data_IF_993375385141
#
_entry.id   IF_993375385141
#
_cell.length_a   1.000
_cell.length_b   1.000
_cell.length_c   1.000
_cell.angle_alpha   90.00
_cell.angle_beta   90.00
_cell.angle_gamma   90.00
#
_symmetry.space_group_name_H-M   'P 1'
#
loop_
_entity.id
_entity.type
_entity.pdbx_description
1 polymer ?
#
# COMPACT_ATOMS: atom_id res chain seq x y z
N UNK A 1 -10.53 -3.50 -35.70
CA UNK A 1 -10.98 -2.03 -35.02
C UNK A 1 -10.83 -1.19 -35.92
N UNK A 2 -9.70 -0.54 -35.95
CA UNK A 2 -9.24 0.72 -36.92
C UNK A 2 -9.97 0.56 -38.43
N UNK A 3 -9.27 -0.27 -39.19
CA UNK A 3 -10.18 -0.14 -40.67
C UNK A 3 -11.36 -0.94 -40.43
N UNK A 4 -11.85 -1.97 -39.62
CA UNK A 4 -13.43 -2.30 -39.83
C UNK A 4 -14.43 -1.21 -39.34
N UNK A 5 -14.11 -0.59 -38.15
CA UNK A 5 -15.22 0.59 -37.48
C UNK A 5 -15.00 2.14 -38.11
N UNK A 6 -13.76 1.95 -39.05
CA UNK A 6 -13.30 3.39 -40.01
C UNK A 6 -12.97 4.54 -38.67
N UNK A 7 -12.16 4.28 -37.63
CA UNK A 7 -12.00 5.00 -36.49
C UNK A 7 -10.91 6.47 -37.28
N UNK A 8 -11.19 7.11 -36.58
CA UNK A 8 -10.65 8.58 -37.21
C UNK A 8 -9.84 8.91 -36.22
N UNK A 9 -10.52 8.92 -34.22
CA UNK A 9 -10.26 9.09 -33.08
C UNK A 9 -10.25 8.30 -32.07
N UNK A 10 -8.67 7.97 -31.49
CA UNK A 10 -9.00 6.98 -30.46
C UNK A 10 -8.01 8.17 -29.00
N UNK A 11 -9.30 8.12 -28.06
CA UNK A 11 -8.57 8.83 -26.84
C UNK A 11 -8.66 8.10 -25.89
N UNK A 12 -7.50 7.80 -24.56
CA UNK A 12 -7.34 7.12 -23.66
C UNK A 12 -6.53 7.89 -22.93
N UNK A 13 -6.93 7.77 -21.47
CA UNK A 13 -6.17 8.20 -20.57
C UNK A 13 -4.90 7.89 -20.30
N UNK A 14 -3.55 8.58 -19.91
CA UNK A 14 -2.22 8.28 -19.93
C UNK A 14 -1.98 8.04 -18.77
N UNK A 15 -1.19 6.88 -19.03
CA UNK A 15 -0.67 5.54 -18.14
C UNK A 15 0.63 6.29 -17.88
N UNK A 16 1.25 7.10 -16.32
CA UNK A 16 2.27 7.50 -15.89
C UNK A 16 3.32 6.29 -15.74
N UNK A 17 2.76 4.73 -15.65
CA UNK A 17 3.80 4.02 -15.37
C UNK A 17 4.63 2.93 -16.93
N UNK A 18 6.12 2.92 -16.19
CA UNK A 18 7.14 2.80 -17.56
C UNK A 18 6.25 1.81 -18.71
N UNK A 19 5.92 0.48 -18.24
CA UNK A 19 5.18 0.06 -18.97
C UNK A 19 3.92 0.04 -19.83
N UNK A 20 3.42 1.31 -19.29
CA UNK A 20 1.62 1.46 -19.37
C UNK A 20 2.41 3.05 -20.47
N UNK A 21 3.60 3.70 -20.47
CA UNK A 21 4.03 4.53 -21.47
C UNK A 21 5.01 3.77 -22.66
N UNK A 22 5.52 2.68 -22.44
CA UNK A 22 6.02 1.97 -24.15
C UNK A 22 4.40 1.54 -24.77
N UNK A 23 4.31 0.95 -23.88
CA UNK A 23 2.86 0.73 -24.93
C UNK A 23 2.11 1.60 -25.41
N UNK A 24 1.40 2.87 -24.92
CA UNK A 24 0.94 3.79 -25.53
C UNK A 24 1.65 4.45 -26.53
N UNK A 25 3.08 4.54 -26.30
CA UNK A 25 3.81 4.53 -27.42
C UNK A 25 3.81 4.12 -28.65
N UNK A 26 3.91 2.72 -28.17
CA UNK A 26 3.76 1.77 -29.76
C UNK A 26 2.05 1.85 -30.37
N UNK A 27 1.23 2.27 -29.47
CA UNK A 27 -0.04 2.26 -29.98
C UNK A 27 -0.67 3.52 -30.77
N UNK A 28 0.32 4.37 -30.78
CA UNK A 28 0.23 5.98 -30.79
C UNK A 28 0.89 6.10 -32.24
N UNK A 29 2.48 4.82 -32.32
CA UNK A 29 3.19 4.77 -33.38
C UNK A 29 1.80 4.12 -34.62
N UNK A 30 1.50 3.23 -34.18
CA UNK A 30 -0.03 2.73 -35.10
C UNK A 30 -0.79 3.41 -35.19
N UNK A 31 -1.56 4.15 -34.16
CA UNK A 31 -2.63 4.85 -35.05
C UNK A 31 -2.35 5.81 -36.07
N UNK A 32 -0.74 6.75 -35.94
CA UNK A 32 -0.34 7.48 -36.32
C UNK A 32 -0.44 6.90 -38.41
N UNK A 33 0.35 6.02 -38.43
CA UNK A 33 0.80 5.29 -39.66
C UNK A 33 -0.85 4.69 -40.02
N UNK A 34 -2.14 5.03 -39.37
CA UNK A 34 -3.45 4.40 -39.61
C UNK A 34 -4.27 6.05 -40.54
N UNK A 35 -4.01 6.96 -40.29
CA UNK A 35 -4.06 8.42 -39.94
C UNK A 35 -5.24 8.80 -38.97
N UNK A 36 -5.05 7.70 -37.37
CA UNK A 36 -6.19 7.97 -36.93
C UNK A 36 -5.47 9.11 -35.83
N UNK A 37 -6.21 10.09 -35.25
CA UNK A 37 -5.87 10.85 -34.38
C UNK A 37 -5.87 10.53 -32.98
N UNK A 38 -5.13 10.72 -32.30
CA UNK A 38 -4.99 10.45 -31.07
C UNK A 38 -4.65 11.15 -29.44
N UNK A 39 -5.78 11.21 -28.94
CA UNK A 39 -6.13 12.41 -27.85
C UNK A 39 -5.67 11.93 -26.66
N UNK A 40 -4.81 11.77 -25.70
CA UNK A 40 -3.61 11.18 -24.27
C UNK A 40 -4.55 12.55 -23.17
N UNK A 41 -5.02 12.45 -21.84
CA UNK A 41 -4.77 13.11 -21.47
C UNK A 41 -4.89 12.33 -19.70
N UNK A 42 -3.95 13.33 -18.82
CA UNK A 42 -4.02 13.02 -17.68
C UNK A 42 -5.06 13.26 -16.57
N UNK A 43 -5.55 12.21 -16.09
CA UNK A 43 -6.26 12.11 -14.71
C UNK A 43 -6.11 11.13 -13.92
N UNK A 44 -5.53 10.33 -14.03
CA UNK A 44 -5.57 9.01 -13.01
C UNK A 44 -4.46 9.64 -11.78
N UNK A 45 -3.85 10.84 -11.89
CA UNK A 45 -3.10 11.30 -11.35
C UNK A 45 -3.68 12.95 -10.94
N UNK A 46 -3.11 13.65 -10.18
CA UNK A 46 -3.61 15.02 -9.52
C UNK A 46 -2.52 15.66 -10.06
N UNK A 47 -1.58 15.23 -10.21
CA UNK A 47 -0.46 16.44 -11.21
C UNK A 47 0.07 15.44 -12.20
N UNK A 48 0.93 16.36 -13.65
CA UNK A 48 2.13 15.31 -14.56
C UNK A 48 2.97 14.88 -13.62
N UNK A 49 3.60 13.82 -13.75
CA UNK A 49 4.44 13.67 -12.87
C UNK A 49 5.48 13.76 -13.36
N UNK A 50 5.79 14.56 -15.01
CA UNK A 50 6.76 15.16 -15.22
C UNK A 50 6.83 16.42 -14.92
N UNK A 51 5.63 17.68 -14.91
CA UNK A 51 6.05 18.54 -14.42
C UNK A 51 6.60 18.47 -12.75
N UNK A 52 6.30 17.64 -11.87
CA UNK A 52 7.00 17.39 -10.64
C UNK A 52 8.53 17.59 -10.62
N UNK A 53 8.99 16.69 -11.76
CA UNK A 53 10.32 16.40 -12.26
C UNK A 53 11.09 17.58 -12.56
N UNK A 54 10.38 18.01 -13.42
CA UNK A 54 10.99 19.45 -14.02
C UNK A 54 11.04 20.46 -13.23
N UNK A 55 10.48 20.34 -12.11
CA UNK A 55 10.47 21.46 -10.86
C UNK A 55 11.84 21.38 -10.34
N UNK A 56 11.53 19.71 -10.40
CA UNK A 56 13.40 19.23 -9.28
C UNK A 56 14.51 19.12 -10.42
N UNK A 57 14.77 20.10 -11.17
CA UNK A 57 15.84 19.87 -12.20
C UNK A 57 16.13 18.71 -12.28
N UNK A 58 14.63 18.32 -13.28
CA UNK A 58 14.68 17.05 -14.05
C UNK A 58 14.96 15.70 -13.07
N UNK A 59 14.79 15.62 -12.19
CA UNK A 59 15.25 14.47 -11.65
C UNK A 59 13.61 14.46 -10.54
N UNK A 60 13.01 13.17 -10.38
CA UNK A 60 12.31 12.69 -9.11
C UNK A 60 12.74 12.68 -7.72
N UNK A 61 11.99 13.87 -7.31
CA UNK A 61 12.29 13.48 -5.88
C UNK A 61 12.30 12.30 -4.91
N UNK A 62 13.04 11.99 -4.19
CA UNK A 62 13.29 10.56 -3.54
C UNK A 62 13.36 10.96 -2.08
N UNK A 63 12.52 12.18 -1.86
CA UNK A 63 11.92 12.37 0.28
C UNK A 63 10.62 12.76 0.00
N UNK A 64 9.48 12.31 0.62
CA UNK A 64 8.43 12.80 0.54
C UNK A 64 8.23 14.13 0.94
N UNK A 65 9.00 14.60 2.20
CA UNK A 65 9.27 16.28 2.36
C UNK A 65 9.31 17.14 1.46
N UNK A 66 10.80 16.33 0.22
CA UNK A 66 11.17 17.32 -0.85
C UNK A 66 10.11 17.20 -1.50
N UNK A 67 9.19 16.43 -2.15
CA UNK A 67 8.34 15.86 -2.85
C UNK A 67 7.05 16.98 -2.37
N UNK A 68 6.85 17.23 -0.79
CA UNK A 68 5.81 18.13 -0.41
C UNK A 68 5.74 19.34 -0.59
N UNK A 69 7.58 19.80 -0.95
CA UNK A 69 8.00 21.14 -0.80
C UNK A 69 7.63 21.96 -2.27
N UNK A 70 8.07 20.74 -3.48
CA UNK A 70 7.78 21.23 -4.41
C UNK A 70 6.25 21.34 -4.64
N UNK A 71 5.28 20.74 -4.82
CA UNK A 71 4.14 20.96 -4.60
C UNK A 71 3.54 21.97 -4.19
N UNK A 72 4.15 22.35 -2.86
CA UNK A 72 3.65 24.19 -2.44
C UNK A 72 3.78 24.81 -3.25
N UNK A 73 5.22 24.72 -4.06
CA UNK A 73 5.40 25.96 -5.27
C UNK A 73 4.88 25.56 -6.74
N UNK A 74 3.39 24.43 -7.05
CA UNK A 74 2.99 24.18 -7.33
C UNK A 74 1.45 25.11 -7.78
N UNK A 75 0.77 25.52 -8.73
CA UNK A 75 -0.51 25.30 -9.11
C UNK A 75 -1.35 24.49 -8.39
N UNK A 76 -2.34 24.32 -7.44
CA UNK A 76 -3.26 23.47 -7.55
C UNK A 76 -3.62 22.27 -8.76
N UNK A 77 -4.24 21.12 -8.80
CA UNK A 77 -4.61 19.85 -9.82
C UNK A 77 -5.66 20.64 -10.16
N UNK A 78 -5.69 20.46 -11.44
CA UNK A 78 -6.66 20.86 -12.21
C UNK A 78 -8.32 20.29 -11.73
N UNK A 79 -9.05 20.93 -12.45
CA UNK A 79 -10.46 20.56 -11.68
C UNK A 79 -10.78 19.54 -12.45
N UNK A 80 -11.48 18.23 -11.78
CA UNK A 80 -12.30 17.47 -12.64
C UNK A 80 -12.85 17.58 -13.42
N UNK A 81 -13.34 17.10 -14.75
CA UNK A 81 -14.27 17.24 -15.62
C UNK A 81 -15.37 17.21 -15.44
N UNK A 82 -16.47 17.59 -15.99
CA UNK A 82 -17.90 17.42 -15.95
C UNK A 82 -18.32 15.59 -16.53
N UNK A 83 -19.25 15.19 -15.55
CA UNK A 83 -19.72 14.03 -16.29
C UNK A 83 -20.42 14.62 -17.80
N UNK A 84 -20.10 13.17 -18.64
CA UNK A 84 -20.59 13.71 -20.03
C UNK A 84 -21.97 13.01 -19.87
N UNK A 85 -22.66 14.27 -20.30
CA UNK A 85 -24.37 14.32 -20.13
C UNK A 85 -24.90 14.12 -21.51
N UNK A 86 -26.04 13.29 -21.63
CA UNK A 86 -26.80 13.04 -22.88
C UNK A 86 -26.99 14.17 -23.81
N UNK A 87 -26.74 15.53 -23.13
CA UNK A 87 -26.80 16.23 -24.15
C UNK A 87 -25.62 17.07 -24.74
N UNK A 88 -24.47 16.67 -24.25
CA UNK A 88 -23.11 16.47 -25.24
C UNK A 88 -22.81 15.69 -26.43
N UNK A 89 -23.44 14.26 -25.86
CA UNK A 89 -23.38 13.11 -26.36
C UNK A 89 -24.36 13.77 -28.09
N UNK A 90 -25.21 14.20 -27.74
CA UNK A 90 -26.49 14.76 -28.77
C UNK A 90 -26.57 13.96 -29.93
N UNK A 91 -26.85 14.14 -30.87
CA UNK A 91 -27.03 12.75 -32.27
C UNK A 91 -26.00 11.91 -32.59
N UNK A 92 -24.90 11.71 -31.77
CA UNK A 92 -23.66 11.03 -31.52
C UNK A 92 -24.59 9.12 -31.05
N UNK A 93 -24.10 8.74 -32.09
CA UNK A 93 -24.45 7.21 -31.64
C UNK A 93 -23.92 5.97 -31.67
N UNK A 94 -23.69 4.88 -31.20
CA UNK A 94 -22.91 3.90 -30.75
C UNK A 94 -23.84 2.56 -31.81
N UNK A 95 -23.27 2.29 -32.78
CA UNK A 95 -24.21 1.14 -33.41
C UNK A 95 -24.22 -0.08 -32.46
N UNK A 96 -25.02 -1.10 -32.31
CA UNK A 96 -24.90 -1.84 -31.31
C UNK A 96 -25.76 -2.96 -32.53
N UNK A 97 -25.12 -4.61 -32.68
CA UNK A 97 -26.26 -5.09 -33.07
C UNK A 97 -26.21 -6.06 -32.28
N UNK A 98 -27.62 -7.25 -32.72
CA UNK A 98 -27.92 -8.03 -31.89
C UNK A 98 -27.37 -9.07 -31.39
N UNK A 99 -26.21 -9.61 -31.95
CA UNK A 99 -24.96 -10.46 -31.15
C UNK A 99 -23.69 -9.61 -30.63
N UNK A 100 -24.06 -8.47 -29.87
CA UNK A 100 -23.16 -7.67 -29.03
C UNK A 100 -23.09 -8.48 -27.84
N UNK A 101 -23.49 -8.97 -27.41
CA UNK A 101 -23.38 -9.48 -26.23
C UNK A 101 -22.36 -10.56 -26.42
N UNK A 102 -22.45 -11.49 -27.29
CA UNK A 102 -21.71 -12.53 -27.83
C UNK A 102 -20.22 -12.11 -27.97
N UNK A 103 -20.13 -11.03 -28.67
CA UNK A 103 -19.04 -10.74 -29.41
C UNK A 103 -18.13 -9.73 -28.29
N UNK A 104 -18.69 -8.90 -27.61
CA UNK A 104 -18.32 -7.60 -26.70
C UNK A 104 -18.58 -7.30 -25.45
N UNK A 105 -19.36 -8.61 -25.05
CA UNK A 105 -19.80 -8.45 -23.76
C UNK A 105 -18.95 -8.85 -22.78
N UNK A 106 -19.36 -8.07 -21.52
CA UNK A 106 -18.38 -8.42 -20.48
C UNK A 106 -18.43 -9.96 -19.73
N UNK A 107 -16.89 -10.62 -19.94
CA UNK A 107 -16.88 -12.19 -19.79
C UNK A 107 -17.02 -12.08 -18.13
N UNK A 108 -18.10 -13.18 -17.73
CA UNK A 108 -17.79 -13.98 -16.40
C UNK A 108 -16.44 -14.85 -16.14
N UNK A 109 -16.73 -15.02 -15.02
CA UNK A 109 -15.62 -15.53 -14.45
C UNK A 109 -15.86 -17.23 -14.49
N UNK A 110 -16.66 -17.83 -15.16
CA UNK A 110 -16.61 -19.35 -15.53
C UNK A 110 -16.37 -19.36 -17.08
N UNK A 111 -16.75 -17.89 -17.55
CA UNK A 111 -15.84 -17.85 -19.15
C UNK A 111 -14.47 -18.13 -19.18
N UNK A 112 -13.98 -17.07 -18.27
CA UNK A 112 -13.06 -16.83 -17.82
C UNK A 112 -11.98 -18.33 -17.41
N UNK A 113 -12.78 -19.11 -17.26
CA UNK A 113 -11.75 -20.35 -16.52
C UNK A 113 -12.19 -20.81 -14.68
N UNK A 114 -12.73 -19.65 -14.53
CA UNK A 114 -12.39 -19.71 -12.71
C UNK A 114 -13.46 -20.61 -12.28
N UNK A 115 -13.44 -21.07 -11.25
CA UNK A 115 -13.96 -22.20 -10.03
C UNK A 115 -14.85 -20.73 -9.49
N UNK A 116 -15.88 -20.70 -9.19
CA UNK A 116 -16.89 -20.12 -8.44
C UNK A 116 -17.86 -20.66 -7.59
N UNK A 117 -17.58 -22.20 -7.19
CA UNK A 117 -18.44 -23.17 -6.31
C UNK A 117 -17.91 -22.33 -5.01
N UNK A 118 -16.76 -21.98 -4.86
CA UNK A 118 -16.20 -21.41 -3.43
C UNK A 118 -15.90 -20.46 -3.15
N UNK A 119 -16.52 -19.29 -3.96
CA UNK A 119 -16.70 -17.94 -4.17
C UNK A 119 -17.00 -17.62 -2.77
N UNK A 120 -16.73 -16.63 -1.96
CA UNK A 120 -17.07 -15.87 -0.74
C UNK A 120 -18.05 -14.66 -1.44
N UNK A 121 -18.96 -13.74 -0.63
CA UNK A 121 -19.77 -12.62 -0.85
C UNK A 121 -18.69 -11.71 -0.92
N UNK A 122 -18.12 -10.81 -2.04
CA UNK A 122 -17.61 -10.15 -2.41
C UNK A 122 -17.44 -8.54 -1.41
N UNK A 123 -16.58 -8.62 -0.64
CA UNK A 123 -16.43 -7.30 0.24
C UNK A 123 -16.39 -5.77 -0.39
N UNK A 124 -15.45 -6.18 -1.66
CA UNK A 124 -15.45 -4.90 -2.37
C UNK A 124 -16.28 -5.29 -3.49
N UNK A 125 -17.15 -4.57 -3.93
CA UNK A 125 -17.99 -4.49 -4.62
C UNK A 125 -17.58 -3.62 -6.16
N UNK A 126 -16.96 -3.98 -7.50
CA UNK A 126 -16.24 -3.06 -8.70
C UNK A 126 -17.29 -2.10 -8.76
N UNK A 127 -16.63 -1.02 -9.73
CA UNK A 127 -17.51 0.09 -10.72
C UNK A 127 -17.51 1.33 -9.84
N UNK A 128 -17.68 2.19 -10.69
CA UNK A 128 -18.42 3.82 -10.52
C UNK A 128 -19.35 3.86 -9.73
N UNK A 129 -20.03 3.42 -9.83
CA UNK A 129 -21.39 3.53 -9.22
C UNK A 129 -21.52 3.54 -7.25
N UNK A 130 -20.30 1.99 -6.96
CA UNK A 130 -20.30 2.04 -5.74
C UNK A 130 -18.76 3.39 -4.98
N UNK A 131 -17.95 3.00 -5.71
CA UNK A 131 -17.27 4.36 -5.99
C UNK A 131 -17.64 5.55 -5.23
N UNK A 132 -18.37 6.37 -6.21
CA UNK A 132 -19.58 7.42 -6.11
C UNK A 132 -20.19 6.99 -4.26
N UNK A 133 -21.45 6.06 -4.11
CA UNK A 133 -21.43 5.88 -3.06
C UNK A 133 -20.71 5.79 -2.24
N UNK A 134 -19.43 5.49 -1.90
CA UNK A 134 -18.50 5.40 -0.96
C UNK A 134 -17.68 6.46 -0.26
N UNK A 135 -17.95 7.65 -1.44
CA UNK A 135 -17.45 8.75 -1.51
C UNK A 135 -18.52 9.58 -0.86
N UNK A 136 -19.50 9.85 -1.26
CA UNK A 136 -20.22 10.25 0.16
C UNK A 136 -20.13 10.00 1.51
N UNK A 137 -20.05 8.29 1.70
CA UNK A 137 -20.51 8.24 3.19
C UNK A 137 -19.37 8.24 3.60
N UNK A 138 -18.17 8.52 2.86
CA UNK A 138 -16.59 8.81 3.20
C UNK A 138 -16.72 10.21 3.78
N UNK A 139 -17.10 10.98 3.25
CA UNK A 139 -17.69 12.72 3.21
C UNK A 139 -18.64 12.90 4.45
N UNK A 140 -19.41 11.80 4.33
CA UNK A 140 -20.37 12.07 5.73
C UNK A 140 -20.38 11.99 7.33
N UNK A 141 -18.72 11.24 7.11
CA UNK A 141 -18.22 10.55 8.31
C UNK A 141 -18.20 11.79 9.39
N UNK A 142 -18.61 12.24 10.17
CA UNK A 142 -18.58 13.23 11.43
C UNK A 142 -17.49 12.95 12.58
N UNK A 143 -16.90 12.53 12.93
CA UNK A 143 -15.74 12.01 13.21
C UNK A 143 -14.48 12.33 12.43
N UNK A 144 -14.54 11.28 11.60
CA UNK A 144 -13.52 11.70 10.40
C UNK A 144 -13.16 13.16 10.19
N UNK A 145 -14.55 13.87 9.90
CA UNK A 145 -14.62 15.26 9.44
C UNK A 145 -14.43 16.22 10.02
N UNK A 146 -14.23 15.79 11.47
CA UNK A 146 -14.13 16.56 12.81
C UNK A 146 -12.35 16.75 13.31
N UNK A 147 -12.02 15.25 12.17
CA UNK A 147 -10.55 15.34 13.24
C UNK A 147 -9.52 15.41 11.44
N UNK A 148 -10.26 15.37 9.94
CA UNK A 148 -9.49 15.70 9.34
C UNK A 148 -8.44 14.37 9.03
N UNK A 149 -8.35 13.13 8.96
CA UNK A 149 -7.94 12.13 9.02
C UNK A 149 -7.06 12.15 9.86
N UNK A 150 -7.26 12.62 10.92
CA UNK A 150 -6.47 12.30 11.99
C UNK A 150 -6.88 11.27 12.96
N UNK A 151 -7.92 9.96 12.97
CA UNK A 151 -8.06 9.33 14.32
C UNK A 151 -7.58 8.55 14.12
N UNK A 152 -7.51 7.92 15.55
CA UNK A 152 -6.94 7.34 16.42
C UNK A 152 -7.05 5.37 16.01
N UNK A 153 -5.52 4.38 15.33
CA UNK A 153 -6.08 3.20 15.19
C UNK A 153 -7.03 2.37 16.47
N UNK A 154 -7.89 1.69 15.52
CA UNK A 154 -9.20 0.78 16.78
C UNK A 154 -8.77 -0.25 16.32
N UNK A 155 -8.95 -1.35 16.82
CA UNK A 155 -9.24 -2.83 16.33
C UNK A 155 -10.26 -3.14 15.05
N UNK A 156 -11.29 -2.12 14.67
CA UNK A 156 -12.33 -1.62 14.25
C UNK A 156 -11.54 -1.54 12.50
N UNK A 157 -10.36 -0.87 12.76
CA UNK A 157 -10.09 -0.19 11.35
C UNK A 157 -9.16 -1.12 10.72
N UNK A 158 -9.29 -2.43 11.66
CA UNK A 158 -8.61 -3.34 10.83
C UNK A 158 -9.15 -4.54 9.46
N UNK A 159 -10.61 -3.71 9.75
CA UNK A 159 -11.67 -4.54 8.76
C UNK A 159 -11.84 -3.81 7.51
N UNK A 160 -12.24 -4.12 6.88
CA UNK A 160 -13.02 -3.06 5.72
C UNK A 160 -14.12 -2.19 5.73
N UNK A 161 -13.64 -0.94 5.37
CA UNK A 161 -15.01 -0.13 5.79
C UNK A 161 -15.58 0.09 4.50
N UNK A 162 -17.05 0.13 4.78
CA UNK A 162 -18.03 0.96 3.92
C UNK A 162 -17.88 2.55 2.91
N UNK A 163 -16.59 2.96 3.46
CA UNK A 163 -16.05 4.19 3.14
C UNK A 163 -14.84 4.24 3.21
N UNK A 164 -14.14 3.39 2.23
CA UNK A 164 -12.82 2.72 1.92
C UNK A 164 -12.69 3.07 0.49
N UNK A 165 -12.13 3.81 -0.03
CA UNK A 165 -11.53 4.43 -1.49
C UNK A 165 -10.77 3.84 -2.31
N UNK A 166 -9.83 3.31 -1.92
CA UNK A 166 -8.42 2.63 -2.24
C UNK A 166 -8.48 1.93 -3.42
N UNK A 167 -9.17 0.92 -3.63
CA UNK A 167 -9.58 -0.08 -4.91
C UNK A 167 -9.91 0.60 -6.29
N UNK A 168 -10.95 1.75 -5.26
CA UNK A 168 -11.77 2.35 -6.86
C UNK A 168 -10.66 4.01 -7.57
N UNK A 169 -9.70 3.82 -6.05
CA UNK A 169 -8.55 5.25 -6.98
C UNK A 169 -7.47 4.44 -7.77
N UNK A 170 -7.27 2.86 -7.73
CA UNK A 170 -6.16 2.46 -8.26
C UNK A 170 -7.12 1.96 -9.70
N UNK A 171 -8.37 1.46 -9.57
CA UNK A 171 -8.92 1.15 -10.73
C UNK A 171 -9.73 2.72 -11.82
N UNK A 172 -9.57 3.48 -11.47
CA UNK A 172 -10.00 4.83 -11.90
C UNK A 172 -11.72 4.94 -11.44
N UNK A 173 -12.43 3.60 -10.82
CA UNK A 173 -13.77 4.21 -10.63
C UNK A 173 -13.75 5.68 -10.03
N UNK A 174 -13.02 6.22 -9.21
CA UNK A 174 -12.97 7.17 -8.47
C UNK A 174 -12.27 8.19 -9.25
N UNK A 175 -11.93 8.91 -9.30
CA UNK A 175 -11.03 10.26 -10.16
C UNK A 175 -10.97 10.59 -8.33
N UNK A 176 -9.10 10.96 -8.65
CA UNK A 176 -8.64 11.24 -7.69
C UNK A 176 -8.69 12.78 -7.57
N UNK A 177 -9.02 13.74 -8.35
CA UNK A 177 -9.23 14.98 -8.49
C UNK A 177 -10.32 15.33 -7.74
N UNK A 178 -12.06 14.40 -8.64
CA UNK A 178 -13.19 14.85 -7.79
C UNK A 178 -13.05 14.59 -6.34
N UNK A 179 -12.21 13.61 -5.73
CA UNK A 179 -11.84 13.35 -4.10
C UNK A 179 -11.18 14.25 -3.38
N UNK A 180 -10.25 14.85 -4.19
CA UNK A 180 -9.58 15.86 -4.32
C UNK A 180 -10.17 17.25 -3.76
N UNK A 181 -10.86 17.79 -4.38
CA UNK A 181 -11.85 19.11 -4.90
C UNK A 181 -12.87 18.70 -3.78
N UNK A 182 -13.49 17.22 -3.74
CA UNK A 182 -14.74 17.77 -2.67
C UNK A 182 -14.22 17.40 -1.31
N UNK A 183 -13.06 16.95 -0.88
CA UNK A 183 -12.78 17.41 0.64
C UNK A 183 -12.11 18.47 0.42
N UNK A 184 -11.49 19.22 -0.37
CA UNK A 184 -11.05 20.85 -0.35
C UNK A 184 -12.46 21.60 0.15
N UNK A 185 -13.37 21.13 -0.47
CA UNK A 185 -15.15 22.32 -0.23
C UNK A 185 -15.33 21.57 0.99
N UNK A 186 -15.28 20.33 1.16
CA UNK A 186 -15.92 19.99 3.16
C UNK A 186 -14.76 20.37 3.85
N UNK A 187 -13.80 20.86 3.30
CA UNK A 187 -12.49 21.62 4.64
C UNK A 187 -13.08 22.80 4.49
N UNK A 188 -12.66 23.70 3.72
CA UNK A 188 -13.72 24.84 3.70
C UNK A 188 -14.74 25.25 3.90
N UNK A 189 -15.56 24.57 3.98
CA UNK A 189 -16.94 24.54 4.39
C UNK A 189 -17.20 24.62 6.15
N UNK A 190 -16.01 23.67 6.89
CA UNK A 190 -16.08 22.77 7.98
C UNK A 190 -14.96 24.55 8.94
N UNK A 191 -13.95 24.64 8.07
CA UNK A 191 -12.61 24.97 9.26
C UNK A 191 -12.49 26.18 8.80
N UNK A 192 -13.42 26.47 7.73
CA UNK A 192 -13.40 28.11 7.14
C UNK A 192 -11.90 28.73 6.81
N UNK A 193 -11.16 27.66 6.47
CA UNK A 193 -9.87 27.89 6.65
C UNK A 193 -9.49 27.41 4.97
N UNK A 194 -7.83 27.66 4.58
CA UNK A 194 -7.93 26.65 3.49
C UNK A 194 -7.14 25.38 3.67
N UNK A 195 -7.62 24.19 3.17
CA UNK A 195 -6.91 23.55 3.44
C UNK A 195 -5.25 22.88 3.46
N UNK A 196 -4.64 22.34 4.45
CA UNK A 196 -3.53 22.11 4.57
C UNK A 196 -2.94 20.27 3.83
N UNK A 197 -1.84 20.42 3.29
CA UNK A 197 -1.26 19.62 1.94
C UNK A 197 -1.64 17.90 2.79
N UNK A 198 -1.36 17.89 4.18
CA UNK A 198 -1.28 16.86 5.14
C UNK A 198 -3.35 16.13 5.25
N UNK A 199 -3.87 17.31 4.89
CA UNK A 199 -5.55 16.62 4.27
C UNK A 199 -5.83 15.20 3.53
N UNK A 200 -4.47 15.51 2.21
CA UNK A 200 -4.84 14.91 0.98
C UNK A 200 -3.50 13.56 1.70
N UNK A 201 -2.95 13.02 2.34
CA UNK A 201 -1.22 12.76 2.48
C UNK A 201 -1.79 11.48 2.15
N UNK A 202 -2.71 10.42 2.01
CA UNK A 202 -2.99 9.39 1.13
C UNK A 202 -3.03 9.30 -0.08
N UNK A 203 -3.44 10.49 -0.75
CA UNK A 203 -3.05 10.70 -2.90
C UNK A 203 -1.96 11.63 -2.65
N UNK A 204 -1.38 11.86 -1.86
CA UNK A 204 0.14 12.48 -2.04
C UNK A 204 1.05 11.48 -2.05
N UNK A 205 0.59 10.53 -0.66
CA UNK A 205 2.01 9.48 -1.48
C UNK A 205 1.54 8.79 -2.58
N UNK A 206 0.27 8.13 -2.93
CA UNK A 206 0.45 7.79 -4.41
C UNK A 206 1.26 8.30 -5.50
N UNK A 207 0.83 9.86 -5.01
CA UNK A 207 1.43 11.21 -6.52
C UNK A 207 3.04 10.64 -6.29
N UNK A 208 3.53 10.63 -5.05
CA UNK A 208 4.88 10.42 -4.55
C UNK A 208 5.67 9.40 -5.60
N UNK A 209 5.07 8.16 -5.80
CA UNK A 209 5.02 6.74 -6.07
C UNK A 209 5.18 6.81 -6.88
N UNK A 210 4.08 7.17 -7.76
CA UNK A 210 4.22 7.48 -9.57
C UNK A 210 5.05 8.61 -9.79
N UNK A 211 5.64 9.54 -9.25
CA UNK A 211 6.65 10.51 -9.60
C UNK A 211 7.73 9.96 -9.68
N UNK A 212 7.81 8.96 -8.51
CA UNK A 212 9.39 8.11 -8.51
C UNK A 212 9.26 7.18 -9.31
N UNK A 213 8.42 6.46 -9.86
CA UNK A 213 8.85 5.20 -10.93
C UNK A 213 8.55 5.61 -12.26
N UNK A 214 7.73 6.68 -12.05
CA UNK A 214 7.58 6.83 -13.82
C UNK A 214 8.82 6.94 -15.23
N UNK A 215 10.05 7.16 -14.62
CA UNK A 215 11.47 7.19 -15.48
C UNK A 215 12.41 5.95 -14.97
N UNK A 216 11.72 5.10 -14.10
CA UNK A 216 12.39 4.05 -14.05
C UNK A 216 11.87 2.93 -14.29
N UNK A 217 12.20 2.36 -15.59
CA UNK A 217 11.38 1.47 -16.01
C UNK A 217 12.02 -0.70 -15.25
N UNK A 218 13.18 -0.27 -13.84
CA UNK A 218 13.57 -1.11 -12.81
C UNK A 218 12.86 -0.93 -11.19
N UNK A 219 12.06 0.12 -11.28
CA UNK A 219 11.56 0.50 -9.91
C UNK A 219 10.79 -0.46 -9.11
N UNK A 220 10.45 -1.79 -9.63
CA UNK A 220 10.06 -3.37 -9.20
C UNK A 220 11.35 -3.81 -8.82
N UNK A 221 12.44 -3.68 -9.29
CA UNK A 221 13.57 -4.68 -9.00
C UNK A 221 14.86 -3.97 -8.37
N UNK A 222 15.53 -5.02 -7.48
CA UNK A 222 16.51 -5.00 -6.47
C UNK A 222 17.78 -4.37 -7.39
N UNK A 223 18.20 -5.39 -8.20
CA UNK A 223 19.27 -5.33 -9.61
C UNK A 223 19.08 -4.15 -10.32
N UNK A 224 19.88 -3.49 -10.85
CA UNK A 224 20.31 -2.48 -11.99
C UNK A 224 18.89 -1.24 -11.21
N UNK A 225 18.28 -0.89 -10.24
CA UNK A 225 17.42 -0.21 -9.86
C UNK A 225 18.25 0.89 -9.47
N UNK A 226 18.23 2.22 -9.82
CA UNK A 226 19.55 3.11 -9.17
C UNK A 226 19.03 3.88 -7.56
N UNK A 227 17.83 3.39 -7.63
CA UNK A 227 17.74 3.72 -6.18
C UNK A 227 17.71 3.10 -4.99
N UNK A 228 17.39 1.85 -5.50
CA UNK A 228 17.79 0.71 -4.49
C UNK A 228 19.10 -0.05 -3.91
N UNK A 229 19.09 0.03 -2.65
CA UNK A 229 20.44 -0.83 -1.67
C UNK A 229 19.86 -2.29 -1.90
N UNK A 230 20.95 -2.23 -2.66
CA UNK A 230 21.75 -3.39 -2.57
C UNK A 230 21.69 -4.47 -1.66
N UNK A 231 20.58 -5.38 -1.14
CA UNK A 231 20.92 -6.23 0.05
C UNK A 231 20.97 -7.50 -0.36
N UNK A 232 21.70 -8.26 0.08
CA UNK A 232 21.53 -9.71 0.04
C UNK A 232 20.44 -10.68 0.92
N UNK A 233 19.50 -10.68 0.06
CA UNK A 233 18.45 -10.72 0.65
C UNK A 233 18.57 -12.46 0.15
N UNK A 234 18.04 -13.36 1.19
CA UNK A 234 18.08 -14.93 1.11
C UNK A 234 16.73 -15.71 0.36
N UNK A 235 17.22 -16.77 -0.27
CA UNK A 235 16.43 -17.48 -0.94
C UNK A 235 15.75 -18.23 -0.58
N UNK A 236 14.58 -17.95 0.01
CA UNK A 236 13.94 -19.52 1.13
C UNK A 236 12.51 -19.27 0.74
N UNK A 237 12.03 -20.05 -0.63
CA UNK A 237 10.95 -20.04 -1.25
C UNK A 237 10.19 -21.06 -0.08
N UNK A 238 10.34 -21.66 0.58
CA UNK A 238 9.28 -22.31 1.86
C UNK A 238 9.12 -21.46 3.00
N UNK A 239 10.39 -20.45 3.73
CA UNK A 239 9.52 -19.61 4.32
C UNK A 239 8.68 -18.54 3.46
N UNK A 240 9.03 -18.20 2.07
CA UNK A 240 7.97 -17.15 1.74
C UNK A 240 6.81 -17.97 1.32
N UNK A 241 6.41 -19.22 0.83
CA UNK A 241 5.20 -19.88 0.54
C UNK A 241 4.71 -19.90 2.31
N UNK A 242 5.21 -19.89 2.97
CA UNK A 242 4.44 -20.31 4.52
C UNK A 242 4.06 -18.47 4.70
N UNK A 243 4.53 -18.04 4.62
CA UNK A 243 4.39 -16.03 5.10
C UNK A 243 2.99 -15.90 3.94
N UNK A 244 3.06 -16.03 2.45
CA UNK A 244 1.98 -15.69 1.46
C UNK A 244 0.92 -16.63 1.81
N UNK A 245 0.75 -17.67 2.33
CA UNK A 245 -0.43 -18.95 2.39
C UNK A 245 -0.51 -18.78 4.46
N UNK A 246 -0.28 -17.68 4.89
CA UNK A 246 -0.45 -17.07 6.14
C UNK A 246 -0.40 -18.53 7.41
N UNK A 247 0.71 -19.61 7.19
CA UNK A 247 1.49 -20.35 7.68
C UNK A 247 2.07 -20.46 8.78
N UNK A 248 2.75 -18.77 8.92
CA UNK A 248 4.28 -18.74 9.65
C UNK A 248 3.85 -18.91 11.33
N UNK A 249 2.45 -19.78 11.33
CA UNK A 249 2.86 -19.83 13.25
C UNK A 249 2.36 -18.62 14.34
N UNK A 250 3.11 -17.55 13.88
CA UNK A 250 2.39 -16.36 14.30
C UNK A 250 1.36 -15.71 14.00
N UNK A 251 -0.07 -15.86 14.75
CA UNK A 251 -1.25 -15.72 14.55
C UNK A 251 -1.58 -14.31 13.64
N UNK A 252 -1.13 -13.12 14.39
CA UNK A 252 -1.31 -11.69 14.04
C UNK A 252 -0.68 -11.94 12.41
N UNK A 253 0.17 -12.55 12.12
CA UNK A 253 0.68 -12.11 10.59
C UNK A 253 -0.11 -13.36 9.41
N UNK A 254 -0.51 -14.52 9.90
CA UNK A 254 -1.76 -15.44 9.42
C UNK A 254 -2.86 -14.76 9.18
N UNK A 255 -3.28 -14.14 10.57
CA UNK A 255 -4.30 -13.64 10.20
C UNK A 255 -4.75 -12.25 8.89
N UNK A 256 -3.46 -11.18 8.84
CA UNK A 256 -3.52 -10.36 7.99
C UNK A 256 -3.43 -11.21 6.90
N UNK A 257 -2.55 -11.97 6.51
CA UNK A 257 -2.21 -12.84 5.27
C UNK A 257 -3.61 -13.54 4.59
N UNK A 258 -4.07 -14.31 5.76
CA UNK A 258 -5.52 -14.79 5.30
C UNK A 258 -6.73 -13.34 4.85
N UNK A 259 -6.79 -12.46 5.69
CA UNK A 259 -7.90 -11.37 5.13
C UNK A 259 -6.97 -10.59 3.82
N UNK A 260 -5.97 -10.90 3.75
CA UNK A 260 -5.60 -9.98 2.06
C UNK A 260 -6.04 -11.19 1.28
N UNK A 261 -5.76 -12.54 1.06
CA UNK A 261 -6.50 -13.77 0.39
C UNK A 261 -7.83 -13.64 -0.05
N UNK A 262 -8.52 -13.48 1.39
CA UNK A 262 -10.07 -13.63 1.37
C UNK A 262 -10.79 -11.97 1.04
N UNK A 263 -10.39 -11.41 1.07
CA UNK A 263 -11.21 -10.04 0.92
C UNK A 263 -10.06 -8.88 -0.53
N UNK A 264 -8.68 -9.35 -0.44
CA UNK A 264 -8.35 -8.56 -1.51
C UNK A 264 -7.60 -6.91 -0.86
N UNK A 265 -7.80 -6.48 0.63
CA UNK A 265 -7.69 -5.39 1.00
C UNK A 265 -6.96 -5.52 2.34
N UNK A 266 -6.02 -4.77 3.38
CA UNK A 266 -5.59 -5.06 4.51
C UNK A 266 -4.97 -3.63 4.45
N UNK A 267 -5.68 -3.24 6.16
CA UNK A 267 -4.87 -1.70 6.56
C UNK A 267 -3.41 -1.45 6.13
N UNK A 268 -3.18 -0.52 5.90
CA UNK A 268 -1.62 0.39 5.73
C UNK A 268 -0.77 -0.41 6.98
N UNK A 269 -1.34 -0.67 8.21
CA UNK A 269 -0.61 -0.84 9.81
C UNK A 269 -0.42 -2.80 9.64
N UNK A 270 -1.24 -3.41 8.93
CA UNK A 270 -1.36 -4.65 8.77
C UNK A 270 -0.24 -5.15 7.78
N UNK A 271 0.03 -4.08 6.68
CA UNK A 271 0.71 -3.97 5.41
C UNK A 271 2.13 -3.95 5.88
N UNK A 272 2.24 -2.85 7.11
CA UNK A 272 3.33 -2.67 7.52
C UNK A 272 4.05 -3.82 8.58
N UNK A 273 2.96 -4.67 9.06
CA UNK A 273 3.67 -5.68 9.86
C UNK A 273 3.88 -6.57 8.97
N UNK A 274 3.38 -7.32 8.13
CA UNK A 274 3.84 -8.72 7.22
C UNK A 274 4.85 -7.91 6.91
N UNK A 275 5.25 -7.03 5.73
CA UNK A 275 6.11 -6.42 5.09
C UNK A 275 7.69 -6.54 5.69
N UNK A 276 6.97 -6.06 7.48
CA UNK A 276 8.59 -5.88 8.08
C UNK A 276 8.88 -7.58 8.53
N UNK A 277 7.78 -8.23 8.98
CA UNK A 277 8.00 -9.88 9.02
C UNK A 277 9.16 -10.59 7.78
N UNK A 278 8.49 -10.21 6.89
CA UNK A 278 8.65 -11.08 5.30
C UNK A 278 10.52 -10.12 5.22
N UNK A 279 10.72 -9.32 5.22
CA UNK A 279 11.97 -8.93 5.09
C UNK A 279 13.03 -8.48 6.41
N UNK A 280 13.37 -7.43 6.49
CA UNK A 280 14.13 -6.97 7.51
C UNK A 280 13.81 -7.24 9.09
N UNK A 281 12.54 -8.15 8.88
CA UNK A 281 12.26 -8.31 10.46
C UNK A 281 12.61 -9.70 10.93
N UNK A 282 11.81 -10.65 10.03
CA UNK A 282 11.91 -12.19 10.57
C UNK A 282 12.67 -12.88 9.78
N UNK A 283 12.19 -12.98 8.48
CA UNK A 283 12.72 -13.94 6.94
C UNK A 283 13.48 -13.29 6.70
N UNK A 284 14.60 -12.04 6.23
CA UNK A 284 15.37 -11.97 5.57
C UNK A 284 14.43 -12.27 4.03
N UNK A 285 13.52 -12.16 3.55
CA UNK A 285 13.32 -12.30 2.12
C UNK A 285 13.27 -11.09 1.53
N UNK A 286 13.32 -11.32 -0.01
CA UNK A 286 13.29 -10.09 -0.83
C UNK A 286 12.05 -9.30 -1.24
N UNK A 287 11.98 -7.72 -0.41
CA UNK A 287 10.71 -7.57 -0.94
C UNK A 287 10.24 -7.42 -2.31
N UNK A 288 10.64 -7.75 -3.12
CA UNK A 288 10.48 -8.18 -4.93
C UNK A 288 9.28 -9.51 -4.28
N UNK A 289 10.07 -10.25 -3.90
CA UNK A 289 8.99 -11.59 -3.35
C UNK A 289 7.81 -11.49 -2.97
N UNK A 290 7.37 -10.19 -2.01
CA UNK A 290 6.50 -9.73 -0.98
C UNK A 290 5.63 -9.09 -2.01
N UNK A 291 6.37 -7.94 -2.89
CA UNK A 291 5.78 -6.93 -4.20
C UNK A 291 4.67 -8.23 -4.96
N UNK A 292 5.07 -9.16 -5.74
CA UNK A 292 4.44 -9.77 -6.47
C UNK A 292 3.36 -10.98 -5.46
N UNK A 293 3.17 -11.18 -4.40
CA UNK A 293 2.22 -11.68 -4.05
C UNK A 293 1.44 -10.51 -3.59
N UNK A 294 1.66 -9.30 -3.30
CA UNK A 294 0.89 -8.36 -2.73
C UNK A 294 0.01 -7.69 -4.68
N UNK A 295 0.86 -8.05 -5.56
CA UNK A 295 0.18 -7.66 -7.23
C UNK A 295 -0.54 -8.60 -7.13
N UNK A 296 -0.97 -9.87 -6.61
CA UNK A 296 -1.36 -10.95 -7.18
C UNK A 296 -2.97 -11.23 -6.11
N UNK A 297 -2.81 -10.46 -4.90
CA UNK A 297 -3.74 -10.20 -4.06
C UNK A 297 -4.49 -9.03 -3.69
N UNK A 298 -3.63 -8.20 -3.80
CA UNK A 298 -4.23 -6.86 -3.13
C UNK A 298 -5.38 -6.03 -4.19
N UNK A 299 -6.12 -5.41 -3.67
CA UNK A 299 -6.79 -5.00 -5.08
C UNK A 299 -6.52 -3.51 -5.00
N UNK A 300 -6.04 -2.50 -4.48
CA UNK A 300 -5.09 -1.28 -4.33
C UNK A 300 -3.97 -1.24 -4.68
N UNK A 301 -2.82 -2.31 -5.22
CA UNK A 301 -1.88 -2.51 -5.72
C UNK A 301 -1.81 -1.99 -7.04
N UNK A 302 -1.02 -0.09 -6.88
CA UNK A 302 -0.85 -0.15 -8.32
C UNK A 302 0.45 -0.45 -8.27
N UNK A 303 1.16 -0.46 -9.84
CA UNK A 303 2.62 -0.97 -9.80
C UNK A 303 3.70 -0.55 -8.82
N UNK A 304 3.49 0.98 -8.73
CA UNK A 304 4.06 2.04 -8.77
C UNK A 304 4.27 2.26 -6.96
N UNK A 305 2.69 1.96 -6.77
CA UNK A 305 2.57 2.27 -5.29
C UNK A 305 3.08 1.08 -4.30
N UNK A 306 2.66 -0.66 -5.09
CA UNK A 306 3.28 -1.69 -4.57
C UNK A 306 5.27 -1.45 -4.27
N UNK A 307 5.49 -1.08 -5.36
CA UNK A 307 7.13 -1.34 -5.83
C UNK A 307 7.46 -0.26 -4.73
N UNK A 308 7.09 0.92 -4.21
CA UNK A 308 7.80 2.24 -3.87
C UNK A 308 7.32 1.79 -2.52
N UNK A 309 6.11 1.46 -2.03
CA UNK A 309 5.64 1.08 -0.28
C UNK A 309 6.32 -0.44 0.22
N UNK A 310 6.96 -1.18 -0.56
CA UNK A 310 7.65 -2.31 -0.21
C UNK A 310 9.46 -1.87 -0.41
N UNK A 311 10.01 -1.12 -0.91
CA UNK A 311 11.33 -0.48 -0.93
C UNK A 311 11.41 0.15 0.76
N UNK A 312 10.27 0.91 0.80
CA UNK A 312 10.19 1.94 1.79
C UNK A 312 9.97 0.65 2.88
N UNK A 313 9.81 0.22 2.79
CA UNK A 313 9.13 -0.77 4.37
C UNK A 313 10.58 -1.60 4.80
N UNK A 314 10.92 -2.55 3.40
CA UNK A 314 12.28 -2.73 3.83
C UNK A 314 13.19 -2.08 4.30
N UNK A 315 13.40 -1.11 4.18
CA UNK A 315 14.31 0.29 3.74
C UNK A 315 15.17 -0.24 3.15
N UNK A 316 15.09 -0.83 1.31
CA UNK A 316 15.47 -0.84 0.35
C UNK A 316 15.68 0.95 -0.24
N UNK A 317 14.74 1.47 -0.20
CA UNK A 317 14.79 3.04 -0.21
C UNK A 317 13.84 4.07 0.11
N UNK A 318 13.99 5.55 0.11
CA UNK A 318 13.22 6.21 0.96
C UNK A 318 13.15 6.77 2.36
N UNK A 319 13.35 5.09 3.35
CA UNK A 319 13.68 5.45 4.68
C UNK A 319 15.20 4.65 4.93
N UNK A 320 15.38 4.60 5.64
CA UNK A 320 16.66 4.24 6.35
C UNK A 320 17.06 4.25 7.92
N UNK A 321 15.47 4.24 9.10
CA UNK A 321 15.71 4.26 10.11
C UNK A 321 15.36 2.77 10.39
N UNK A 322 15.85 1.65 9.79
CA UNK A 322 16.37 0.07 9.94
C UNK A 322 15.92 -0.55 11.50
N UNK A 323 16.38 -0.33 12.73
CA UNK A 323 16.29 -0.29 13.77
C UNK A 323 14.92 -0.55 14.68
N UNK A 324 13.85 -0.15 13.28
CA UNK A 324 12.15 0.12 14.27
C UNK A 324 11.49 -1.48 13.50
N UNK A 325 11.97 -2.74 13.89
CA UNK A 325 11.16 -3.95 13.43
C UNK A 325 9.56 -3.90 14.08
N UNK A 326 8.39 -4.41 13.71
CA UNK A 326 7.36 -4.86 14.31
C UNK A 326 7.55 -6.07 14.90
N UNK A 327 7.46 -6.28 16.28
CA UNK A 327 6.98 -7.76 16.76
C UNK A 327 5.78 -7.73 16.55
N UNK A 328 5.51 -9.12 15.60
CA UNK A 328 4.57 -10.15 15.10
C UNK A 328 3.35 -10.36 16.15
N UNK A 329 3.70 -10.56 17.87
CA UNK A 329 3.02 -10.79 18.93
C UNK A 329 2.65 -9.30 19.55
N UNK A 330 3.52 -8.44 20.33
CA UNK A 330 3.71 -6.87 21.04
C UNK A 330 2.54 -6.44 20.14
N UNK A 331 3.02 -6.10 18.73
CA UNK A 331 2.09 -5.62 18.00
C UNK A 331 0.38 -5.50 17.44
N UNK A 332 0.35 -7.12 17.15
CA UNK A 332 -0.95 -7.59 17.36
C UNK A 332 -1.57 -7.45 18.71
N UNK A 333 -0.85 -7.98 19.54
CA UNK A 333 -1.75 -7.43 21.15
C UNK A 333 -2.25 -6.02 21.50
N UNK A 334 -1.12 -5.20 20.99
CA UNK A 334 -1.43 -3.50 20.69
C UNK A 334 -2.94 -3.62 19.61
N UNK A 335 -2.83 -3.83 18.65
CA UNK A 335 -3.76 -3.29 17.56
C UNK A 335 -4.83 -3.98 18.13
N UNK A 336 -5.27 -5.44 18.55
CA UNK A 336 -6.52 -5.88 18.66
C UNK A 336 -5.89 -6.90 20.07
N UNK A 337 -6.74 -5.95 21.37
CA UNK A 337 -6.05 -6.77 22.44
C UNK A 337 -7.08 -8.10 22.61
N UNK A 338 -8.22 -7.87 22.06
CA UNK A 338 -8.88 -9.15 22.61
C UNK A 338 -8.67 -10.47 21.74
N UNK A 339 -7.83 -10.46 20.73
CA UNK A 339 -7.60 -11.50 19.60
C UNK A 339 -8.77 -11.34 18.51
N UNK A 340 -9.79 -10.61 18.76
CA UNK A 340 -11.08 -10.87 18.00
C UNK A 340 -11.01 -10.62 15.72
N UNK A 341 -9.77 -9.84 15.87
CA UNK A 341 -9.61 -10.26 14.53
C UNK A 341 -9.01 -11.34 14.12
N UNK A 342 -8.13 -12.00 15.36
CA UNK A 342 -7.13 -13.41 14.83
C UNK A 342 -8.68 -14.19 14.82
N UNK A 343 -9.68 -14.37 15.77
CA UNK A 343 -10.78 -15.62 16.02
C UNK A 343 -11.63 -15.32 14.74
N UNK A 344 -11.38 -14.46 13.68
CA UNK A 344 -12.12 -14.06 12.82
C UNK A 344 -11.59 -14.53 11.16
N UNK A 345 -10.40 -14.42 11.36
CA UNK A 345 -9.81 -14.82 10.26
C UNK A 345 -8.97 -16.15 10.08
N UNK A 346 -8.64 -16.87 11.46
CA UNK A 346 -8.25 -17.29 11.86
C UNK A 346 -9.18 -18.71 12.71
N UNK A 347 -10.03 -19.22 12.47
CA UNK A 347 -10.95 -19.85 13.32
C UNK A 347 -10.71 -21.37 14.04
N UNK A 348 -9.61 -21.50 13.22
CA UNK A 348 -9.11 -22.78 14.16
C UNK A 348 -8.62 -22.55 15.44
N UNK A 349 -7.90 -21.08 15.96
CA UNK A 349 -7.92 -20.44 17.18
C UNK A 349 -8.60 -19.76 18.04
N UNK A 350 -10.45 -19.75 17.40
CA UNK A 350 -10.92 -19.51 17.94
C UNK A 350 -11.79 -19.40 19.00
N UNK A 351 -10.90 -20.36 19.65
CA UNK A 351 -11.35 -20.87 21.52
C UNK A 351 -10.14 -20.70 22.16
N UNK A 352 -9.13 -20.14 22.06
CA UNK A 352 -7.76 -19.63 23.11
C UNK A 352 -8.34 -18.82 23.81
N UNK A 353 -8.27 -18.69 25.04
CA UNK A 353 -7.88 -17.58 25.92
C UNK A 353 -7.35 -16.50 25.31
N UNK A 354 -8.08 -15.13 25.46
CA UNK A 354 -7.14 -13.64 24.75
C UNK A 354 -5.72 -13.93 25.66
N UNK A 355 -5.33 -14.09 26.55
CA UNK A 355 -3.56 -14.49 27.18
C UNK A 355 -3.17 -14.57 25.99
N UNK A 356 -3.17 -15.98 25.53
CA UNK A 356 -2.78 -16.90 24.95
C UNK A 356 -2.47 -16.74 23.26
N UNK A 357 -3.70 -16.09 22.51
CA UNK A 357 -4.08 -15.82 21.57
C UNK A 357 -3.28 -15.50 20.20
N UNK A 358 -2.18 -14.68 20.95
CA UNK A 358 -1.03 -13.92 19.90
C UNK A 358 0.18 -14.81 20.07
N UNK A 359 0.08 -15.69 20.72
CA UNK A 359 1.26 -16.65 20.86
C UNK A 359 0.88 -17.95 21.54
N UNK A 360 0.12 -18.65 21.10
CA UNK A 360 -0.14 -19.98 20.96
C UNK A 360 0.02 -21.20 21.58
N UNK A 361 1.63 -20.97 20.98
CA UNK A 361 2.43 -21.82 21.53
C UNK A 361 2.75 -22.07 23.02
N UNK A 362 2.71 -20.63 23.48
CA UNK A 362 3.20 -20.88 25.28
C UNK A 362 1.71 -21.32 25.88
N UNK A 363 0.71 -21.86 24.92
CA UNK A 363 -0.54 -22.19 25.80
C UNK A 363 0.15 -23.50 26.48
N UNK A 364 -0.49 -24.06 28.15
CA UNK A 364 -0.59 -25.77 28.26
C UNK A 364 -1.03 -26.28 27.75
N UNK A 365 -0.77 -27.69 27.23
CA UNK A 365 -1.41 -28.66 26.81
C UNK A 365 -2.75 -28.74 27.11
N UNK A 366 -3.21 -28.94 28.07
CA UNK A 366 -4.37 -28.61 28.56
C UNK A 366 -5.54 -27.34 28.23
N UNK A 367 -4.83 -25.95 27.95
CA UNK A 367 -5.30 -25.25 27.39
C UNK A 367 -5.70 -25.52 25.88
N UNK A 368 -4.68 -25.74 25.18
CA UNK A 368 -4.62 -26.35 23.85
C UNK A 368 -5.73 -27.55 23.75
N UNK A 369 -6.02 -28.24 24.21
CA UNK A 369 -6.79 -29.30 24.55
C UNK A 369 -8.40 -28.98 24.62
N UNK A 370 -8.26 -27.95 25.86
CA UNK A 370 -9.36 -27.39 25.80
C UNK A 370 -10.53 -26.47 24.75
N UNK A 371 -9.12 -25.94 23.90
CA UNK A 371 -9.63 -24.78 22.43
C UNK A 371 -9.60 -25.53 21.38
N UNK A 372 -9.50 -26.92 21.51
CA UNK A 372 -9.23 -27.77 20.30
C UNK A 372 -8.76 -27.65 19.47
N UNK A 373 -7.79 -27.03 19.98
CA UNK A 373 -6.81 -26.77 18.93
C UNK A 373 -5.42 -27.29 19.37
N UNK A 374 -4.49 -28.21 18.58
CA UNK A 374 -2.84 -28.37 19.52
C UNK A 374 -2.32 -28.18 18.49
N UNK A 375 -1.35 -26.60 19.14
CA UNK A 375 -0.39 -26.18 18.07
C UNK A 375 1.17 -27.35 17.86
N UNK A 376 1.46 -27.31 16.29
CA UNK A 376 2.41 -28.46 15.87
C UNK A 376 1.22 -29.16 14.92
N UNK A 377 0.10 -29.14 14.93
CA UNK A 377 -1.00 -30.04 14.22
C UNK A 377 -1.94 -29.23 13.91
N UNK A 378 -2.82 -28.26 14.37
CA UNK A 378 -4.13 -28.20 13.76
C UNK A 378 -3.39 -26.53 13.33
N UNK A 379 -2.58 -26.02 14.31
CA UNK A 379 -2.00 -24.49 13.81
C UNK A 379 -0.49 -24.92 14.01
N UNK A 380 0.39 -24.43 12.81
CA UNK A 380 1.59 -24.29 12.90
C UNK A 380 2.17 -23.89 13.91
N UNK A 381 4.06 -24.53 14.31
CA UNK A 381 4.73 -23.71 15.52
C UNK A 381 5.28 -22.22 14.68
N UNK A 382 5.65 -21.20 15.31
CA UNK A 382 6.20 -20.92 14.91
C UNK A 382 7.43 -20.85 14.10
N UNK A 383 7.56 -20.53 12.97
CA UNK A 383 8.65 -20.87 12.02
C UNK A 383 9.67 -20.31 12.42
N UNK A 384 9.79 -18.89 13.13
CA UNK A 384 11.51 -18.56 13.35
C UNK A 384 11.54 -18.19 14.92
N UNK A 385 12.35 -17.83 15.66
CA UNK A 385 12.34 -17.13 17.18
C UNK A 385 12.77 -15.74 16.63
N UNK A 386 11.51 -14.78 16.56
CA UNK A 386 11.47 -13.76 16.62
C UNK A 386 12.38 -12.64 17.33
N UNK A 387 12.87 -13.11 18.40
CA UNK A 387 13.78 -12.85 19.28
C UNK A 387 15.31 -12.15 19.09
N UNK A 388 15.33 -13.66 18.35
CA UNK A 388 17.11 -14.26 17.88
C UNK A 388 17.31 -13.33 16.35
N UNK A 389 16.04 -14.06 15.47
CA UNK A 389 15.89 -13.26 14.20
C UNK A 389 16.27 -11.76 13.87
N UNK A 390 15.42 -10.60 15.32
CA UNK A 390 15.22 -9.56 14.24
C UNK A 390 16.38 -9.09 14.62
N UNK A 391 17.35 -9.24 15.79
CA UNK A 391 18.60 -8.80 16.16
C UNK A 391 19.54 -9.47 15.19
N UNK A 392 19.42 -10.30 14.74
CA UNK A 392 20.39 -10.80 13.72
C UNK A 392 20.27 -10.16 12.53
N UNK A 393 18.68 -9.60 12.19
CA UNK A 393 18.64 -9.10 11.16
C UNK A 393 18.92 -7.54 11.31
N UNK A 394 18.75 -6.86 12.35
CA UNK A 394 19.38 -5.67 12.50
C UNK A 394 20.61 -5.39 12.33
N UNK A 395 21.74 -6.40 12.56
CA UNK A 395 22.95 -6.34 12.86
C UNK A 395 23.49 -6.39 10.90
N UNK A 396 22.39 -7.98 10.65
CA UNK A 396 22.95 -7.14 9.18
C UNK A 396 22.01 -5.85 8.16
N UNK A 397 21.29 -5.44 8.84
CA UNK A 397 21.16 -4.09 8.35
C UNK A 397 22.06 -2.88 8.47
N UNK A 398 22.58 -3.13 9.62
CA UNK A 398 23.71 -2.14 9.93
C UNK A 398 25.25 -2.54 9.23
N UNK A 399 25.12 -3.48 8.44
CA UNK A 399 26.54 -4.00 8.26
C UNK A 399 26.44 -3.37 6.96
N UNK A 400 25.12 -3.70 6.09
CA UNK A 400 24.71 -3.18 4.86
C UNK A 400 24.90 -1.87 4.75
N UNK A 401 24.33 -1.03 5.44
CA UNK A 401 24.57 0.15 5.78
C UNK A 401 25.71 1.16 6.00
N UNK A 402 27.03 0.28 6.53
CA UNK A 402 27.92 0.98 7.01
C UNK A 402 28.80 0.57 5.68
N UNK A 403 28.81 -0.75 5.04
CA UNK A 403 29.04 -0.64 3.46
C UNK A 403 29.28 0.09 2.63
N UNK A 404 28.08 0.79 2.42
CA UNK A 404 27.44 1.69 1.47
C UNK A 404 28.09 2.91 1.73
N UNK A 405 28.04 3.58 2.86
CA UNK A 405 29.10 4.90 3.49
C UNK A 405 30.56 4.22 3.12
N UNK A 406 31.06 3.61 3.18
CA UNK A 406 32.43 3.02 2.91
C UNK A 406 32.53 3.15 1.47
N UNK A 407 31.63 2.75 0.65
CA UNK A 407 31.89 2.84 -0.36
C UNK A 407 31.14 4.14 -1.30
N UNK A 408 30.72 4.82 -0.52
CA UNK A 408 30.03 6.36 -0.99
C UNK A 408 31.70 7.33 -1.12
N UNK A 409 32.34 6.64 0.48
CA UNK A 409 33.55 7.38 0.60
C UNK A 409 34.90 7.41 -0.26
N UNK A 410 34.51 6.42 -1.12
CA UNK A 410 35.93 5.59 -1.83
C UNK A 410 35.45 5.75 -3.07
N UNK A 411 34.73 6.75 -3.75
CA UNK A 411 34.68 6.58 -5.21
C UNK A 411 34.28 8.42 -5.32
N UNK A 412 33.88 9.05 -4.01
CA UNK A 412 33.66 10.56 -4.27
C UNK A 412 33.94 11.49 -3.23
N UNK A 413 34.88 11.83 -3.01
CA UNK A 413 35.52 12.50 -1.99
C UNK A 413 34.66 13.86 -1.88
N UNK A 414 34.15 14.51 -3.06
CA UNK A 414 33.68 15.62 -3.46
C UNK A 414 31.54 15.79 -3.37
N UNK A 415 30.96 14.77 -2.88
CA UNK A 415 29.93 14.69 -2.25
C UNK A 415 29.65 14.88 -0.74
N UNK A 416 29.83 16.09 -0.47
CA UNK A 416 29.40 16.40 0.86
C UNK A 416 28.41 15.15 1.78
N UNK A 417 28.63 13.98 2.52
CA UNK A 417 27.78 13.77 3.36
C UNK A 417 27.12 14.93 3.78
N UNK A 418 25.64 14.06 4.07
CA UNK A 418 24.44 14.72 4.66
C UNK A 418 25.28 14.60 6.14
N UNK A 419 25.98 15.38 6.86
CA UNK A 419 25.81 15.15 8.73
C UNK A 419 25.50 14.46 9.38
N UNK A 420 25.85 13.46 10.14
CA UNK A 420 25.05 12.73 10.74
C UNK A 420 24.50 13.28 12.22
N UNK A 421 24.96 14.45 11.79
CA UNK A 421 24.22 15.63 13.00
C UNK A 421 22.77 16.39 12.43
N UNK A 422 22.17 16.51 13.37
CA UNK A 422 20.56 16.85 13.09
C UNK A 422 19.57 16.11 12.33
N UNK A 423 19.48 14.80 12.34
CA UNK A 423 18.12 14.28 12.69
C UNK A 423 16.98 14.90 13.25
N UNK A 424 15.67 15.31 12.83
CA UNK A 424 14.83 15.49 14.11
C UNK A 424 14.36 14.71 15.08
N UNK A 425 14.05 15.05 16.29
CA UNK A 425 14.25 14.27 17.74
C UNK A 425 13.11 12.62 17.09
N UNK A 426 13.11 11.94 17.65
CA UNK A 426 12.27 10.63 17.31
C UNK A 426 10.68 11.38 17.65
N UNK A 427 9.63 10.97 17.69
CA UNK A 427 8.33 11.10 17.56
C UNK A 427 8.20 11.57 19.28
N UNK A 428 7.31 12.20 20.08
CA UNK A 428 7.79 12.44 21.46
C UNK A 428 8.32 11.59 22.61
N UNK A 429 7.53 10.10 22.06
CA UNK A 429 7.84 9.30 22.92
C UNK A 429 8.70 8.23 23.06
N UNK A 430 9.90 8.39 22.86
CA UNK A 430 11.44 7.54 23.19
C UNK A 430 12.02 8.13 24.22
N UNK A 431 12.04 7.99 25.68
CA UNK A 431 13.40 8.43 26.52
C UNK A 431 14.05 7.04 26.72
N UNK A 432 15.29 7.00 26.70
CA UNK A 432 16.36 6.55 26.44
C UNK A 432 16.21 5.45 27.92
N UNK A 433 16.55 3.72 27.71
CA UNK A 433 16.23 3.21 28.87
C UNK A 433 17.35 3.76 30.37
N UNK A 434 17.11 4.47 31.16
CA UNK A 434 17.83 4.78 32.18
C UNK A 434 17.93 3.08 33.03
N UNK A 435 19.30 3.34 33.18
CA UNK A 435 19.47 1.95 33.89
C UNK A 435 18.74 2.49 35.35
N UNK A 436 17.85 2.13 36.39
CA UNK A 436 17.83 2.25 37.67
C UNK A 436 17.79 0.70 38.31
N UNK A 437 18.56 0.43 39.22
CA UNK A 437 18.56 -0.68 40.80
C UNK A 437 17.15 -0.20 41.44
N UNK A 438 16.60 -1.07 41.49
CA UNK A 438 15.53 -1.63 42.30
C UNK A 438 14.39 -2.28 41.60
N UNK A 439 13.96 -3.63 41.38
CA UNK A 439 13.30 -3.85 40.99
C UNK A 439 11.71 -3.23 41.30
N UNK A 440 10.76 -3.13 40.69
CA UNK A 440 9.27 -3.29 40.89
C UNK A 440 9.17 -2.67 39.58
N UNK A 441 8.41 -3.50 38.30
CA UNK A 441 7.80 -3.27 37.11
C UNK A 441 6.72 -3.02 37.33
N UNK A 442 6.33 -1.85 37.47
CA UNK A 442 4.59 -1.22 36.48
C UNK A 442 4.91 -0.67 35.41
N UNK A 443 4.31 -0.89 34.43
CA UNK A 443 4.46 0.07 33.21
C UNK A 443 2.77 0.29 32.86
N UNK A 444 1.88 1.14 33.16
CA UNK A 444 1.04 1.34 32.58
C UNK A 444 1.46 3.24 31.69
N UNK A 445 0.74 3.13 30.55
CA UNK A 445 0.57 4.44 29.65
C UNK A 445 2.12 5.04 29.30
N UNK A 446 2.28 5.00 27.67
CA UNK A 446 0.98 5.52 26.86
C UNK A 446 1.40 5.49 25.18
N UNK A 447 0.10 6.63 24.48
CA UNK A 447 -0.13 6.36 23.15
C UNK A 447 0.77 7.36 22.15
N UNK A 448 1.04 6.90 21.12
CA UNK A 448 1.04 7.54 19.84
C UNK A 448 1.75 6.78 18.87
N UNK A 449 0.93 5.42 18.05
CA UNK A 449 0.97 5.68 16.74
C UNK A 449 0.47 6.28 16.14
N UNK A 450 0.87 7.32 15.06
CA UNK A 450 -0.13 8.17 14.20
C UNK A 450 0.00 7.21 12.86
N UNK A 451 -1.09 6.13 12.52
CA UNK A 451 -1.24 5.82 11.53
C UNK A 451 -1.92 6.37 10.44
N UNK A 452 -2.00 6.43 9.20
CA UNK A 452 -3.06 7.05 8.06
C UNK A 452 -3.78 6.15 7.96
N UNK A 453 -4.83 6.47 8.01
CA UNK A 453 -6.01 5.65 7.67
C UNK A 453 -6.50 5.52 5.92
N UNK A 454 -6.86 4.54 5.55
CA UNK A 454 -7.59 4.62 3.91
C UNK A 454 -8.15 5.37 3.83
N UNK A 455 -8.52 6.77 2.76
CA UNK A 455 -9.51 7.20 2.34
C UNK A 455 -10.25 5.88 1.91
#
# INVERSE_FOLDING_TARGET
>A
MSSEWGTTCLTFEKDPEPFGKARDANIVAIAREMGVNVVMKTSHTLYKPEKIIEKNGGKPPLTYKSFQNILMNMDLPPLPQGTITSEEVEDKQTPISDDHDEKYGVPSLEELGFDIEQLQQTVWKGGESEALTRLEHHLERKAWVASFGRPKMTPQSLYPSRTGLSPYLRFGCLSCRRFFMELNELYRKIKKSPPPLSLHGQLLWREFYYTAATNNPKFDHMEGNPICVQIPWDKNPEALAKWANGQTGYPWVDAIMTQLRTEGWIHNVARHAVACFLTRGDLWVSWEEGMKVFDELLLDADWSVNAGSWMWLSCSSFFQQFFHCYCPVRYGRKADPNGDFIRTYLPVLKNFPTKYIHEPWTAPESVQRAAKCIISRDYPMPMVDHIKQSQNNIERMKQVYQQLVHYRGTIHPAIKSPKVDHYPPPPPDYEKPRSNKNGKNDIQRDSNYRVQVQA
#
